data_IF_728630708564
#
_entry.id   IF_728630708564
#
_cell.length_a   1.000
_cell.length_b   1.000
_cell.length_c   1.000
_cell.angle_alpha   90.00
_cell.angle_beta   90.00
_cell.angle_gamma   90.00
#
_symmetry.space_group_name_H-M   'P 1'
#
loop_
_entity.id
_entity.type
_entity.pdbx_description
1 polymer ?
#
# COMPACT_ATOMS: atom_id res chain seq x y z
N UNK A 1 -15.43 32.03 4.50
CA UNK A 1 -14.66 31.37 4.34
C UNK A 1 -14.48 30.59 2.48
N UNK A 2 -13.79 30.90 1.88
CA UNK A 2 -14.74 29.90 0.46
C UNK A 2 -13.99 28.55 0.99
N UNK A 3 -15.49 27.81 0.12
CA UNK A 3 -15.84 26.53 -0.15
C UNK A 3 -14.58 25.76 -0.03
N UNK A 4 -13.69 25.87 -0.57
CA UNK A 4 -12.75 25.59 -0.89
C UNK A 4 -11.73 25.51 0.46
N UNK A 5 -11.43 26.29 1.12
CA UNK A 5 -10.95 26.13 2.67
C UNK A 5 -11.43 25.32 3.84
N UNK A 6 -12.70 25.35 3.39
CA UNK A 6 -13.55 24.33 4.55
C UNK A 6 -13.32 22.87 3.81
N UNK A 7 -13.58 22.74 2.70
CA UNK A 7 -13.31 21.36 2.45
C UNK A 7 -11.79 21.11 2.93
N UNK A 8 -11.06 21.59 2.43
CA UNK A 8 -9.41 21.61 2.94
C UNK A 8 -9.22 20.94 4.33
N UNK A 9 -9.95 21.86 5.23
CA UNK A 9 -10.29 21.85 7.04
C UNK A 9 -10.47 20.12 7.10
N UNK A 10 -12.03 20.11 6.83
CA UNK A 10 -12.58 19.25 6.82
C UNK A 10 -12.06 17.70 6.66
N UNK A 11 -11.05 17.43 5.64
CA UNK A 11 -10.34 16.54 5.30
C UNK A 11 -9.32 16.55 6.13
N UNK A 12 -8.52 17.47 6.47
CA UNK A 12 -7.44 17.84 7.92
C UNK A 12 -8.27 16.71 9.09
N UNK A 13 -9.04 17.45 9.69
CA UNK A 13 -10.08 16.66 10.93
C UNK A 13 -10.40 14.97 10.62
N UNK A 14 -11.02 14.78 9.32
CA UNK A 14 -11.10 13.28 9.38
C UNK A 14 -9.89 12.46 9.10
N UNK A 15 -8.77 13.09 8.66
CA UNK A 15 -7.53 12.50 8.69
C UNK A 15 -6.84 12.14 9.93
N UNK A 16 -6.82 13.01 10.59
CA UNK A 16 -6.69 12.93 12.18
C UNK A 16 -7.48 11.80 12.86
N UNK A 17 -8.33 12.01 12.69
CA UNK A 17 -9.29 11.14 13.39
C UNK A 17 -9.57 10.03 12.80
N UNK A 18 -9.16 9.57 11.29
CA UNK A 18 -9.33 8.60 10.65
C UNK A 18 -7.73 7.92 11.40
N UNK A 19 -6.70 7.90 12.09
CA UNK A 19 -5.58 7.47 12.27
C UNK A 19 -5.47 7.00 13.30
N UNK A 20 -6.37 7.72 14.55
CA UNK A 20 -6.15 7.47 16.17
C UNK A 20 -7.79 6.52 16.57
N UNK A 21 -9.10 6.19 15.76
CA UNK A 21 -10.00 6.36 16.62
C UNK A 21 -10.30 4.78 16.52
N UNK A 22 -10.70 4.04 16.98
CA UNK A 22 -10.78 2.23 17.27
C UNK A 22 -11.82 2.49 15.32
N UNK A 23 -11.01 0.44 15.23
CA UNK A 23 -12.35 -0.08 14.33
C UNK A 23 -11.58 0.26 12.72
N UNK A 24 -10.46 -0.90 12.50
CA UNK A 24 -9.98 -1.12 12.00
C UNK A 24 -10.99 -1.21 10.25
N UNK A 25 -12.05 -1.88 10.26
CA UNK A 25 -12.39 -2.27 9.35
C UNK A 25 -14.41 -0.91 8.52
N UNK A 26 -14.32 -0.71 9.86
CA UNK A 26 -15.17 -0.03 10.23
C UNK A 26 -15.25 1.91 10.43
N UNK A 27 -15.10 2.72 11.46
CA UNK A 27 -14.60 3.44 11.36
C UNK A 27 -13.42 4.63 10.79
N UNK A 28 -12.26 3.72 10.55
CA UNK A 28 -11.14 4.26 10.17
C UNK A 28 -11.52 4.42 8.37
N UNK A 29 -11.65 3.24 7.95
CA UNK A 29 -12.41 2.87 6.64
C UNK A 29 -13.53 3.95 5.84
N UNK A 30 -14.55 4.41 6.89
CA UNK A 30 -15.67 5.27 6.90
C UNK A 30 -14.97 6.60 6.52
N UNK A 31 -14.25 7.42 7.73
CA UNK A 31 -13.63 8.53 7.62
C UNK A 31 -13.04 8.40 6.08
N UNK A 32 -11.75 8.13 6.26
CA UNK A 32 -11.53 7.92 4.66
C UNK A 32 -12.25 7.73 3.47
N UNK A 33 -13.40 7.39 2.88
CA UNK A 33 -13.98 7.07 2.38
C UNK A 33 -15.41 8.83 2.26
N UNK A 34 -15.18 9.16 3.74
CA UNK A 34 -16.02 10.69 3.47
C UNK A 34 -14.45 11.86 3.50
N UNK A 35 -13.51 11.70 3.34
CA UNK A 35 -12.42 12.34 2.72
C UNK A 35 -12.44 12.34 1.23
N UNK A 36 -12.59 11.17 0.48
CA UNK A 36 -12.70 11.04 -1.11
C UNK A 36 -11.49 9.79 -1.00
N UNK A 37 -11.36 9.50 -0.35
CA UNK A 37 -10.62 7.96 -0.65
C UNK A 37 -11.57 6.72 -1.43
N UNK A 38 -11.63 6.04 -2.40
CA UNK A 38 -12.36 4.97 -2.87
C UNK A 38 -11.46 3.83 -1.83
N UNK A 39 -12.82 3.49 -1.75
CA UNK A 39 -12.34 2.07 -0.32
C UNK A 39 -13.50 1.05 -0.73
N UNK A 40 -12.79 -0.43 -1.07
CA UNK A 40 -14.13 -1.46 -1.45
C UNK A 40 -14.38 -1.75 0.05
N UNK A 41 -14.77 -2.97 0.29
CA UNK A 41 -15.50 -4.26 0.91
C UNK A 41 -14.51 -4.53 1.87
N UNK A 42 -14.67 -4.96 2.88
CA UNK A 42 -13.91 -5.95 3.87
C UNK A 42 -12.11 -5.31 3.86
N UNK A 43 -12.15 -3.87 3.79
CA UNK A 43 -11.16 -3.32 3.81
C UNK A 43 -10.09 -3.20 5.11
N UNK A 44 -8.86 -3.73 5.69
CA UNK A 44 -8.49 -3.76 7.06
C UNK A 44 -7.81 -2.10 6.69
N UNK A 45 -7.66 -1.31 7.69
CA UNK A 45 -7.27 -0.05 7.89
C UNK A 45 -6.39 -0.24 9.55
N UNK A 46 -5.09 0.26 9.01
CA UNK A 46 -3.91 0.00 10.67
C UNK A 46 -4.13 1.20 11.00
N UNK A 47 -3.76 1.40 12.87
CA UNK A 47 -3.43 2.61 13.53
C UNK A 47 -2.66 3.67 12.33
N UNK A 48 -2.74 4.70 13.22
CA UNK A 48 -1.56 5.77 12.35
C UNK A 48 -1.21 5.60 11.10
N UNK A 49 -2.25 5.22 10.12
CA UNK A 49 -2.25 4.56 8.74
C UNK A 49 -2.40 6.32 7.86
N UNK A 50 -1.13 6.70 7.14
CA UNK A 50 -1.47 7.94 6.57
C UNK A 50 -2.17 7.91 5.04
N UNK A 51 -3.02 7.98 4.78
CA UNK A 51 -3.82 7.94 3.45
C UNK A 51 -3.61 9.35 2.53
N UNK A 52 -2.73 9.59 1.83
CA UNK A 52 -3.05 10.62 0.98
C UNK A 52 -3.64 12.35 1.29
N UNK A 53 -2.70 13.10 1.69
CA UNK A 53 -3.46 13.71 2.94
C UNK A 53 -4.12 15.43 1.62
N UNK A 54 -3.55 15.23 0.35
CA UNK A 54 -4.08 16.22 -0.13
C UNK A 54 -5.12 15.97 -1.01
N UNK A 55 -4.96 15.09 -2.10
CA UNK A 55 -5.91 14.46 -2.81
C UNK A 55 -6.38 13.20 -2.38
N UNK A 56 -7.01 12.63 -1.86
CA UNK A 56 -7.51 11.56 -1.23
C UNK A 56 -8.23 10.70 -2.04
N UNK A 57 -8.51 11.39 -3.36
CA UNK A 57 -9.69 10.67 -4.57
C UNK A 57 -8.74 10.10 -5.27
N UNK A 58 -7.25 10.40 -5.51
CA UNK A 58 -6.51 9.58 -6.08
C UNK A 58 -5.76 8.31 -5.79
N UNK A 59 -6.11 7.91 -4.39
CA UNK A 59 -6.49 6.58 -3.79
C UNK A 59 -7.44 5.66 -3.94
N UNK A 60 -7.17 4.09 -4.62
CA UNK A 60 -7.85 3.71 -4.76
C UNK A 60 -7.48 2.26 -4.31
N UNK A 61 -8.47 1.56 -3.02
CA UNK A 61 -8.05 0.70 -1.83
C UNK A 61 -8.99 -0.44 -2.56
N UNK A 62 -8.67 -1.62 -3.10
CA UNK A 62 -9.89 -2.55 -3.34
C UNK A 62 -10.45 -3.23 -2.06
N UNK A 63 -10.84 -4.15 -2.52
CA UNK A 63 -11.72 -5.27 -1.46
C UNK A 63 -11.11 -6.27 -0.80
N UNK A 64 -11.25 -6.40 0.64
CA UNK A 64 -9.94 -7.40 1.11
C UNK A 64 -8.93 -6.96 1.03
N UNK A 65 -8.57 -5.76 0.80
CA UNK A 65 -7.09 -4.97 0.95
C UNK A 65 -6.73 -4.89 2.76
N UNK A 66 -5.64 -4.71 2.75
CA UNK A 66 -4.85 -4.37 4.00
C UNK A 66 -3.62 -3.35 3.93
N UNK A 67 -3.95 -2.69 4.92
CA UNK A 67 -3.14 -1.36 4.73
C UNK A 67 -2.50 -1.49 6.33
N UNK A 68 -1.39 -1.69 6.12
CA UNK A 68 -0.67 -2.08 7.74
C UNK A 68 -0.61 -0.45 8.83
N UNK A 69 -0.59 -1.15 10.03
CA UNK A 69 -0.49 -0.04 10.74
C UNK A 69 0.97 1.12 10.31
N UNK A 70 1.25 2.59 10.72
CA UNK A 70 1.97 3.35 9.86
C UNK A 70 2.12 3.06 8.51
N UNK A 71 1.28 2.64 7.98
CA UNK A 71 1.53 2.82 6.44
C UNK A 71 1.22 4.19 5.80
N UNK A 72 2.26 4.77 5.42
CA UNK A 72 1.81 5.91 4.07
C UNK A 72 1.76 5.93 2.74
N UNK A 73 0.93 6.28 2.09
CA UNK A 73 0.47 6.15 0.79
C UNK A 73 -0.11 7.46 0.05
N UNK A 74 1.17 7.97 -0.74
CA UNK A 74 1.50 9.07 -0.96
C UNK A 74 1.03 8.82 -2.93
N UNK A 75 -0.36 9.91 -2.80
CA UNK A 75 -0.70 9.64 -4.23
C UNK A 75 -0.65 10.79 -4.97
N UNK A 76 -0.79 11.80 -4.74
CA UNK A 76 -0.36 13.19 -5.64
C UNK A 76 1.02 12.90 -5.83
N UNK A 77 1.43 13.99 -7.58
CA UNK A 77 2.55 14.03 -8.00
C UNK A 77 2.32 15.05 -8.99
N UNK A 78 3.09 15.38 -10.60
CA UNK A 78 2.66 16.02 -11.37
C UNK A 78 1.66 15.10 -12.51
N UNK A 79 1.91 14.34 -12.48
CA UNK A 79 1.10 13.07 -13.28
C UNK A 79 -0.34 12.94 -12.82
N UNK A 80 -0.64 12.98 -11.50
CA UNK A 80 -1.81 12.30 -10.54
C UNK A 80 -2.23 11.19 -11.23
N UNK A 81 -1.66 10.44 -11.36
CA UNK A 81 -2.17 8.85 -12.04
C UNK A 81 -2.78 8.17 -10.53
N UNK A 82 -1.81 8.71 -9.82
CA UNK A 82 -3.31 8.12 -8.27
C UNK A 82 -2.17 6.84 -7.87
N UNK A 83 -2.47 5.83 -6.70
CA UNK A 83 -2.00 4.79 -5.94
C UNK A 83 -3.53 4.01 -5.93
N UNK A 84 -3.04 2.56 -6.48
CA UNK A 84 -4.22 1.33 -6.51
C UNK A 84 -3.20 0.51 -5.90
N UNK A 85 -4.42 -0.28 -4.64
CA UNK A 85 -4.37 -0.77 -4.18
C UNK A 85 -5.33 -2.01 -4.35
N UNK A 86 -4.96 -3.49 -5.36
CA UNK A 86 -6.53 -4.14 -5.61
C UNK A 86 -6.38 -5.08 -4.63
N UNK A 87 -7.47 -6.21 -4.81
CA UNK A 87 -8.12 -6.95 -3.90
C UNK A 87 -7.25 -8.10 -3.19
N UNK A 88 -7.29 -8.29 -2.57
CA UNK A 88 -6.39 -9.16 -1.33
C UNK A 88 -4.82 -8.83 -1.20
N UNK A 89 -4.45 -7.47 -1.78
CA UNK A 89 -2.66 -6.71 -1.26
C UNK A 89 -2.87 -6.37 0.17
N UNK A 90 -1.47 -7.09 0.82
CA UNK A 90 -1.65 -6.92 1.93
C UNK A 90 -0.07 -5.62 1.86
N UNK A 91 -0.25 -4.43 2.45
CA UNK A 91 0.35 -3.65 3.26
C UNK A 91 1.37 -4.17 4.26
N UNK A 92 2.47 -4.41 4.95
CA UNK A 92 2.72 -4.46 6.15
C UNK A 92 3.35 -3.05 6.99
N UNK A 93 3.27 -3.41 8.23
CA UNK A 93 3.80 -1.88 8.87
C UNK A 93 5.00 -0.83 8.36
N UNK A 94 4.69 0.39 8.06
CA UNK A 94 5.05 1.30 8.36
C UNK A 94 5.89 1.03 6.47
N UNK A 95 5.05 0.78 5.56
CA UNK A 95 4.96 0.58 4.64
C UNK A 95 5.30 2.12 3.78
N UNK A 96 6.07 2.19 3.11
CA UNK A 96 5.91 3.58 2.20
C UNK A 96 5.67 3.51 1.11
N UNK A 97 4.31 4.35 0.37
CA UNK A 97 3.88 3.92 -1.47
C UNK A 97 3.86 4.84 -1.99
N UNK A 98 4.75 5.02 -3.26
CA UNK A 98 5.17 6.30 -4.03
C UNK A 98 4.04 6.66 -4.81
N UNK A 99 3.71 7.67 -5.29
CA UNK A 99 2.86 8.25 -6.45
C UNK A 99 2.62 7.34 -7.50
N UNK A 100 1.62 7.19 -8.46
CA UNK A 100 1.28 6.47 -9.64
C UNK A 100 2.34 4.81 -9.28
N UNK A 101 1.88 4.24 -8.21
CA UNK A 101 2.05 2.91 -8.44
C UNK A 101 0.66 2.09 -7.97
N UNK A 102 0.23 0.79 -8.64
CA UNK A 102 -0.24 -0.23 -8.61
C UNK A 102 0.32 -1.15 -7.74
N UNK A 103 -0.13 -1.70 -6.04
CA UNK A 103 -0.08 -2.83 -5.31
C UNK A 103 -1.00 -3.83 -6.29
N UNK A 104 -0.28 -5.04 -7.10
CA UNK A 104 -1.19 -5.97 -7.60
C UNK A 104 -1.72 -7.07 -6.78
N UNK A 105 -2.85 -7.92 -7.09
CA UNK A 105 -3.70 -8.46 -6.81
C UNK A 105 -3.14 -9.45 -5.95
N UNK A 106 -3.78 -9.71 -4.65
CA UNK A 106 -2.40 -10.60 -3.57
C UNK A 106 -0.94 -10.36 -3.59
N UNK A 107 -0.42 -9.00 -4.07
CA UNK A 107 0.60 -9.16 -3.78
C UNK A 107 0.68 -8.28 -2.32
N UNK A 108 2.12 -9.21 -1.49
CA UNK A 108 2.21 -8.49 -0.23
C UNK A 108 4.00 -7.16 -0.10
N UNK A 109 3.69 -6.46 0.35
CA UNK A 109 4.39 -5.59 0.85
C UNK A 109 5.01 -5.44 2.46
N UNK A 110 6.19 -6.21 2.19
CA UNK A 110 7.08 -6.86 3.42
C UNK A 110 6.99 -5.37 4.40
N UNK A 111 7.33 -5.26 6.12
CA UNK A 111 7.29 -4.50 6.95
C UNK A 111 8.54 -3.46 6.38
N UNK A 112 8.38 -2.34 6.52
CA UNK A 112 9.11 -1.35 6.12
C UNK A 112 9.78 -0.86 5.09
N UNK A 113 9.27 -1.79 3.90
CA UNK A 113 9.28 -1.29 2.61
C UNK A 113 9.22 0.37 1.75
N UNK A 114 9.53 0.42 0.57
CA UNK A 114 9.24 1.92 0.38
C UNK A 114 9.24 1.02 -0.90
N UNK A 115 7.94 1.61 -1.72
CA UNK A 115 7.30 1.06 -3.16
C UNK A 115 7.54 1.60 -4.06
N UNK A 116 8.79 2.04 -4.89
CA UNK A 116 8.53 3.08 -5.82
C UNK A 116 8.19 2.93 -7.46
N UNK A 117 8.06 1.53 -7.49
CA UNK A 117 7.40 0.85 -8.92
C UNK A 117 6.46 -0.08 -8.63
N UNK A 118 5.41 -0.07 -9.61
CA UNK A 118 4.29 -1.19 -9.52
C UNK A 118 4.16 -2.70 -9.34
N UNK A 119 3.79 -3.20 -8.27
CA UNK A 119 3.67 -4.45 -7.82
C UNK A 119 3.20 -5.44 -9.07
N UNK A 120 3.56 -6.49 -9.28
CA UNK A 120 2.74 -7.89 -10.00
C UNK A 120 1.76 -8.26 -8.93
N UNK A 121 0.79 -8.60 -9.72
CA UNK A 121 0.23 -9.77 -8.71
C UNK A 121 0.69 -10.54 -8.12
N UNK A 122 0.03 -10.89 -6.92
CA UNK A 122 0.77 -12.51 -6.46
C UNK A 122 2.27 -12.54 -6.03
N UNK A 123 2.66 -11.03 -6.04
CA UNK A 123 4.36 -10.97 -5.68
C UNK A 123 4.41 -10.76 -4.69
N UNK A 124 5.60 -10.90 -3.94
CA UNK A 124 6.13 -10.21 -2.26
C UNK A 124 7.57 -9.57 -2.55
N UNK A 125 7.27 -8.51 -2.42
CA UNK A 125 8.42 -7.49 -2.05
C UNK A 125 8.94 -7.21 -0.96
N UNK A 126 9.85 -6.70 -0.76
CA UNK A 126 10.86 -6.35 0.72
C UNK A 126 12.15 -5.00 0.27
N UNK A 127 12.48 -4.40 0.86
CA UNK A 127 13.44 -3.63 0.87
C UNK A 127 13.11 -1.63 0.25
N UNK A 128 14.16 -1.30 0.43
CA UNK A 128 13.94 0.17 -0.22
C UNK A 128 15.11 0.47 -1.05
N UNK A 129 14.94 0.49 -2.36
CA UNK A 129 13.68 0.06 -2.96
C UNK A 129 13.16 -1.16 -2.96
N UNK A 130 11.82 -1.29 -2.94
CA UNK A 130 11.11 -2.78 -2.48
C UNK A 130 11.40 -3.72 -4.21
N UNK A 131 12.05 -4.88 -3.47
CA UNK A 131 12.44 -5.82 -4.56
C UNK A 131 11.39 -7.04 -4.39
N UNK A 132 11.26 -7.69 -5.66
CA UNK A 132 10.60 -8.92 -5.70
C UNK A 132 11.54 -9.98 -4.94
N UNK A 133 10.74 -11.21 -3.75
CA UNK A 133 11.44 -11.90 -2.98
C UNK A 133 10.71 -13.13 -3.45
N UNK A 134 9.50 -13.25 -3.30
CA UNK A 134 9.03 -14.33 -3.84
C UNK A 134 8.06 -14.69 -4.29
N UNK A 135 7.28 -15.78 -4.78
CA UNK A 135 5.65 -15.22 -5.67
C UNK A 135 4.66 -15.93 -4.40
N UNK A 136 3.42 -15.67 -4.36
CA UNK A 136 2.13 -15.99 -3.19
C UNK A 136 1.35 -16.76 -4.31
N UNK A 137 1.43 -18.39 -3.65
CA UNK A 137 0.38 -18.72 -4.05
C UNK A 137 -1.13 -18.85 -3.43
N UNK A 138 -0.60 -18.84 -1.67
CA UNK A 138 -1.71 -18.37 -0.88
C UNK A 138 -1.97 -16.85 -0.66
N UNK A 139 -2.80 -16.15 -0.81
CA UNK A 139 -3.46 -14.84 -0.40
C UNK A 139 -2.99 -14.77 0.97
N UNK A 140 -2.17 -13.74 1.97
CA UNK A 140 -2.64 -13.33 3.29
C UNK A 140 -3.71 -12.83 3.35
N UNK A 141 -4.14 -13.26 3.83
CA UNK A 141 -6.10 -13.14 4.64
C UNK A 141 -5.99 -12.81 5.71
N UNK A 142 -7.42 -12.62 6.53
CA UNK A 142 -7.62 -12.32 7.67
C UNK A 142 -7.84 -14.01 8.38
N UNK A 143 -8.73 -14.98 7.04
CA UNK A 143 -8.85 -16.12 7.64
C UNK A 143 -7.69 -17.24 7.36
N UNK A 144 -6.73 -17.15 6.78
CA UNK A 144 -5.75 -17.81 6.41
C UNK A 144 -4.56 -17.95 7.76
N UNK A 145 -4.01 -19.34 8.12
CA UNK A 145 -3.35 -18.88 9.05
C UNK A 145 -1.74 -18.98 8.43
N UNK A 146 -0.81 -17.92 8.85
CA UNK A 146 0.69 -17.83 8.58
C UNK A 146 1.04 -19.00 8.32
N UNK A 147 1.11 -20.36 8.84
CA UNK A 147 1.75 -21.45 8.82
C UNK A 147 0.98 -22.03 7.18
N UNK A 148 -0.19 -21.51 6.84
CA UNK A 148 -0.28 -22.36 5.26
C UNK A 148 0.08 -20.96 4.36
N UNK A 149 -0.07 -19.63 4.68
CA UNK A 149 0.05 -18.69 3.78
C UNK A 149 1.90 -19.53 3.50
N UNK A 150 2.84 -19.47 4.63
CA UNK A 150 4.54 -19.84 4.56
C UNK A 150 4.42 -20.78 3.62
N UNK A 151 3.46 -21.89 3.56
CA UNK A 151 3.72 -23.16 2.34
C UNK A 151 3.40 -22.51 0.92
N UNK A 152 2.71 -21.50 0.83
CA UNK A 152 2.28 -20.56 -0.77
C UNK A 152 3.39 -19.90 -1.05
N UNK A 153 4.94 -19.95 -0.22
CA UNK A 153 5.59 -18.98 -0.73
C UNK A 153 6.38 -19.61 -1.51
N UNK A 154 7.02 -19.61 -2.50
CA UNK A 154 7.95 -20.08 -3.43
C UNK A 154 8.75 -18.62 -3.54
N UNK A 155 10.21 -18.67 -3.00
CA UNK A 155 11.29 -17.99 -3.20
C UNK A 155 11.69 -17.19 -4.55
N UNK A 156 11.92 -15.95 -4.87
CA UNK A 156 12.56 -15.74 -6.13
C UNK A 156 13.95 -15.50 -6.16
N UNK A 157 15.01 -15.98 -6.58
CA UNK A 157 16.23 -15.99 -6.39
C UNK A 157 16.49 -14.95 -7.00
N UNK A 158 17.10 -13.85 -5.80
CA UNK A 158 17.74 -12.79 -6.05
C UNK A 158 18.45 -12.63 -7.92
N UNK A 159 18.32 -11.72 -8.27
CA UNK A 159 18.76 -11.01 -9.55
C UNK A 159 20.06 -11.43 -9.70
N UNK A 160 21.09 -12.35 -10.01
CA UNK A 160 22.84 -12.36 -10.18
C UNK A 160 22.71 -10.74 -10.81
N UNK A 161 23.98 -10.45 -9.53
CA UNK A 161 24.36 -8.78 -9.92
C UNK A 161 24.73 -8.93 -11.32
N UNK A 162 24.62 -7.88 -12.15
CA UNK A 162 24.79 -7.64 -13.45
C UNK A 162 26.71 -7.65 -13.47
N UNK A 163 27.58 -8.84 -13.96
CA UNK A 163 28.60 -8.66 -13.93
C UNK A 163 29.22 -7.25 -14.29
N UNK A 164 29.85 -6.64 -13.69
CA UNK A 164 30.49 -5.35 -14.19
C UNK A 164 31.33 -5.32 -15.27
N UNK A 165 31.02 -4.39 -16.25
CA UNK A 165 32.32 -4.10 -16.78
C UNK A 165 33.41 -4.09 -16.91
N UNK A 166 33.84 -5.14 -18.10
CA UNK A 166 35.09 -5.03 -18.39
C UNK A 166 35.98 -3.53 -18.71
N UNK A 167 36.37 -3.18 -18.09
CA UNK A 167 36.93 -2.18 -18.79
C UNK A 167 38.43 -2.90 -19.11
N UNK A 168 38.33 -2.41 -20.72
CA UNK A 168 39.27 -2.95 -21.55
C UNK A 168 40.12 -1.48 -21.85
N UNK A 169 41.68 -1.58 -20.71
CA UNK A 169 42.66 -0.70 -21.10
C UNK A 169 43.01 -1.13 -21.96
N UNK A 170 43.47 -0.32 -23.12
CA UNK A 170 44.45 0.46 -24.14
C UNK A 170 44.85 1.31 -23.81
#
# INVERSE_FOLDING_TARGET
MSERKLRGLRNRVLQILARIVPGAMSARVQLNRWRGVHIGRDVWIGYDAIIETSHPHLVTIRDRAAVGIRATIIAHNREQQGVVIEEDAVLGPGVIVLPNVTIGRGAIVTAGSVVTKSVPPKTMVQGNPARPIATVEVPLGLDVSVKEFAKGLRSVAPASPRDGTKEEGT
#
